data_IF_311355501300
#
_entry.id   IF_311355501300
#
_cell.length_a   1.000
_cell.length_b   1.000
_cell.length_c   1.000
_cell.angle_alpha   90.00
_cell.angle_beta   90.00
_cell.angle_gamma   90.00
#
_symmetry.space_group_name_H-M   'P 1'
#
loop_
_entity.id
_entity.type
_entity.pdbx_description
1 polymer ?
#
# COMPACT_ATOMS: atom_id res chain seq x y z
N UNK A 1 -6.57 -9.19 0.04
CA UNK A 1 -6.41 -9.63 1.17
C UNK A 1 -7.05 -11.02 1.85
N UNK A 2 -8.38 -11.57 1.69
CA UNK A 2 -8.87 -12.66 1.99
C UNK A 2 -7.92 -13.98 1.28
N UNK A 3 -7.60 -13.62 0.60
CA UNK A 3 -6.44 -14.72 -0.39
C UNK A 3 -5.60 -15.13 0.83
N UNK A 4 -4.56 -14.01 1.69
CA UNK A 4 -3.53 -13.97 2.38
C UNK A 4 -4.03 -14.18 3.99
N UNK A 5 -5.38 -14.78 4.00
CA UNK A 5 -5.67 -14.85 5.65
C UNK A 5 -5.87 -13.63 6.36
N UNK A 6 -5.99 -12.27 5.44
CA UNK A 6 -6.27 -10.92 6.05
C UNK A 6 -5.21 -10.21 6.53
N UNK A 7 -5.31 -8.78 6.75
CA UNK A 7 -3.85 -7.83 7.22
C UNK A 7 -4.42 -7.35 8.38
N UNK A 8 -3.68 -7.37 9.30
CA UNK A 8 -2.84 -7.09 10.39
C UNK A 8 -2.43 -5.37 10.72
N UNK A 9 -3.48 -4.69 10.96
CA UNK A 9 -2.93 -3.27 11.18
C UNK A 9 -3.04 -2.68 12.34
N UNK A 10 -2.30 -1.60 13.26
CA UNK A 10 -2.62 -1.38 13.92
C UNK A 10 -2.57 0.48 13.86
N UNK A 11 -3.95 0.78 14.09
CA UNK A 11 -4.87 2.16 13.63
C UNK A 11 -4.29 3.29 14.28
N UNK A 12 -3.70 4.22 13.71
CA UNK A 12 -2.69 5.25 13.95
C UNK A 12 -3.53 6.56 14.60
N UNK A 13 -4.73 6.41 14.04
CA UNK A 13 -5.57 7.83 14.61
C UNK A 13 -7.53 6.82 14.58
N UNK A 14 -8.33 7.92 15.05
CA UNK A 14 -9.59 8.01 15.50
C UNK A 14 -10.09 7.72 13.45
N UNK A 15 -10.49 6.97 12.95
CA UNK A 15 -11.06 6.86 11.76
C UNK A 15 -12.61 6.09 12.39
N UNK A 16 -13.51 6.20 13.42
CA UNK A 16 -14.30 5.54 13.61
C UNK A 16 -16.02 5.78 12.84
N UNK A 17 -15.37 7.10 12.31
CA UNK A 17 -16.05 8.04 11.51
C UNK A 17 -16.06 7.04 10.18
N UNK A 18 -15.75 6.43 9.65
CA UNK A 18 -15.15 5.53 8.34
C UNK A 18 -16.03 3.73 9.23
N UNK A 19 -14.97 3.30 9.95
CA UNK A 19 -15.75 2.15 10.40
C UNK A 19 -15.65 2.18 12.19
N UNK A 20 -16.79 1.83 13.03
CA UNK A 20 -16.45 1.34 14.02
C UNK A 20 -15.54 0.62 14.53
N UNK A 21 -14.81 -0.31 14.11
CA UNK A 21 -13.72 -0.84 14.53
C UNK A 21 -12.39 -0.37 14.25
N UNK A 22 -12.47 0.95 13.66
CA UNK A 22 -11.13 1.57 13.35
C UNK A 22 -11.15 2.61 14.88
N UNK A 23 -10.71 2.16 15.88
CA UNK A 23 -10.98 3.26 16.80
C UNK A 23 -9.00 3.10 17.44
N UNK A 24 -8.51 4.28 17.35
CA UNK A 24 -7.16 4.83 17.67
C UNK A 24 -6.37 3.78 18.72
N UNK A 25 -5.58 3.20 17.87
CA UNK A 25 -4.62 1.89 18.68
C UNK A 25 -5.43 0.74 19.07
N UNK A 26 -6.16 0.56 18.04
CA UNK A 26 -7.22 -1.08 18.26
C UNK A 26 -6.07 -2.08 16.84
N UNK A 27 -5.75 -2.84 17.48
CA UNK A 27 -5.04 -3.53 15.98
C UNK A 27 -6.26 -4.69 15.65
N UNK A 28 -6.08 -4.65 14.63
CA UNK A 28 -7.53 -5.37 13.89
C UNK A 28 -6.80 -6.24 12.43
N UNK A 29 -7.68 -6.98 12.55
CA UNK A 29 -7.02 -7.98 11.23
C UNK A 29 -8.37 -7.70 10.20
N UNK A 30 -8.04 -6.70 9.00
CA UNK A 30 -8.82 -6.49 7.63
C UNK A 30 -8.93 -7.73 6.85
N UNK A 31 -10.42 -7.98 7.06
CA UNK A 31 -10.62 -8.37 5.74
C UNK A 31 -10.79 -7.67 4.07
N UNK A 32 -11.15 -8.53 3.09
CA UNK A 32 -11.53 -7.76 2.09
C UNK A 32 -11.99 -6.51 2.38
N UNK A 33 -13.11 -6.63 2.61
CA UNK A 33 -14.43 -5.67 3.05
C UNK A 33 -13.75 -4.26 3.83
N UNK A 34 -13.31 -4.83 5.05
CA UNK A 34 -13.01 -3.48 5.91
C UNK A 34 -11.43 -3.10 5.43
N UNK A 35 -10.68 -3.74 4.70
CA UNK A 35 -9.64 -3.45 3.71
C UNK A 35 -9.64 -2.48 3.01
N UNK A 36 -11.04 -2.45 2.04
CA UNK A 36 -11.41 -1.72 1.21
C UNK A 36 -11.26 -0.42 1.64
N UNK A 37 -12.72 -0.31 2.85
CA UNK A 37 -12.94 0.73 3.79
C UNK A 37 -11.83 1.55 4.15
N UNK A 38 -10.94 0.63 5.04
CA UNK A 38 -9.65 1.29 5.51
C UNK A 38 -8.59 2.11 4.51
N UNK A 39 -8.94 1.68 3.22
CA UNK A 39 -7.63 2.28 1.92
C UNK A 39 -8.61 3.35 1.20
N UNK A 40 -9.91 3.30 1.20
CA UNK A 40 -10.16 4.02 0.06
C UNK A 40 -11.55 4.91 0.78
N UNK A 41 -12.04 4.79 2.08
CA UNK A 41 -13.15 5.84 2.66
C UNK A 41 -11.66 6.75 2.69
N UNK A 42 -12.49 8.40 3.11
CA UNK A 42 -12.17 9.44 3.93
C UNK A 42 -13.48 9.70 4.33
N UNK A 43 -13.08 10.87 5.34
CA UNK A 43 -14.35 11.83 5.54
C UNK A 43 -13.85 13.24 4.99
N UNK A 44 -14.61 13.30 4.33
CA UNK A 44 -14.54 14.57 3.08
C UNK A 44 -14.10 16.44 3.73
N UNK A 45 -15.65 16.08 5.11
CA UNK A 45 -15.24 17.40 6.14
C UNK A 45 -13.92 17.39 6.51
N UNK A 46 -13.08 16.82 6.71
CA UNK A 46 -11.64 17.15 7.36
C UNK A 46 -10.48 17.25 6.48
N UNK A 47 -9.84 18.56 6.43
CA UNK A 47 -9.02 19.03 5.50
C UNK A 47 -8.11 17.72 5.38
N UNK A 48 -7.38 17.52 5.87
CA UNK A 48 -6.23 16.60 5.75
C UNK A 48 -6.70 14.90 5.73
N UNK A 49 -7.92 14.87 5.38
CA UNK A 49 -8.42 13.33 5.35
C UNK A 49 -7.78 12.72 4.28
N UNK A 50 -6.88 13.21 2.80
CA UNK A 50 -6.25 12.66 2.27
C UNK A 50 -5.04 12.04 2.22
N UNK A 51 -4.26 12.59 3.47
CA UNK A 51 -3.13 12.68 4.12
C UNK A 51 -3.24 11.48 4.90
N UNK A 52 -4.52 11.46 5.79
CA UNK A 52 -4.76 10.29 6.98
C UNK A 52 -5.32 8.76 5.53
N UNK A 53 -5.70 8.86 4.27
CA UNK A 53 -5.97 8.15 3.36
C UNK A 53 -4.58 7.30 3.14
N UNK A 54 -3.70 8.47 2.88
CA UNK A 54 -2.29 7.50 2.22
C UNK A 54 -1.48 7.28 3.34
N UNK A 55 -1.93 7.41 4.84
CA UNK A 55 -1.05 6.50 5.86
C UNK A 55 -1.68 5.58 5.87
N UNK A 56 -2.91 5.27 5.91
CA UNK A 56 -3.48 4.19 5.68
C UNK A 56 -2.90 3.18 5.02
N UNK A 57 -2.90 3.76 3.34
CA UNK A 57 -2.22 3.00 2.30
C UNK A 57 -1.45 2.51 2.75
N UNK A 58 -0.29 3.21 3.01
CA UNK A 58 1.17 2.71 3.08
C UNK A 58 1.51 2.08 4.17
N UNK A 59 0.37 2.44 5.68
CA UNK A 59 0.20 0.81 6.79
C UNK A 59 0.10 -0.65 5.90
N UNK A 60 -1.13 0.02 5.38
CA UNK A 60 -1.60 -1.80 4.62
C UNK A 60 -0.68 -2.04 3.80
N UNK A 61 -0.07 -1.19 2.43
CA UNK A 61 1.42 -2.01 2.37
C UNK A 61 2.10 -2.39 2.50
N UNK A 62 2.98 -1.64 3.95
CA UNK A 62 3.87 -2.39 4.79
C UNK A 62 3.42 -3.82 5.10
N UNK A 63 1.98 -3.80 5.73
CA UNK A 63 1.69 -4.87 6.43
C UNK A 63 1.64 -6.17 5.49
N UNK A 64 1.31 -6.30 4.25
CA UNK A 64 0.47 -6.62 3.04
C UNK A 64 2.12 -7.56 2.47
N UNK A 65 3.28 -6.71 2.68
CA UNK A 65 4.26 -6.64 1.94
C UNK A 65 5.17 -7.65 3.28
N UNK A 66 5.05 -6.96 4.17
CA UNK A 66 5.22 -8.45 5.50
C UNK A 66 4.48 -10.09 5.52
N UNK A 67 3.61 -9.85 5.36
CA UNK A 67 2.53 -10.89 5.12
C UNK A 67 3.28 -11.79 4.26
N UNK A 68 3.46 -11.06 2.79
CA UNK A 68 3.90 -11.87 1.65
C UNK A 68 5.41 -12.37 2.26
N UNK A 69 6.27 -11.74 2.82
CA UNK A 69 7.42 -12.30 3.12
C UNK A 69 7.07 -13.14 4.20
N UNK A 70 6.43 -13.46 4.85
CA UNK A 70 6.44 -14.53 5.48
C UNK A 70 5.76 -15.80 4.71
N UNK A 71 5.50 -15.89 3.80
CA UNK A 71 5.11 -16.95 3.14
C UNK A 71 6.64 -17.93 2.29
N UNK A 72 6.68 -18.79 2.67
CA UNK A 72 8.33 -19.34 2.11
C UNK A 72 8.02 -20.88 1.55
N UNK A 73 6.51 -21.77 0.95
CA UNK A 73 6.53 -21.96 0.23
C UNK A 73 6.12 -21.41 -0.99
N UNK A 74 6.84 -21.25 -2.38
CA UNK A 74 5.99 -21.28 -3.82
C UNK A 74 4.87 -21.63 -4.11
N UNK A 75 4.27 -23.14 -3.81
CA UNK A 75 3.14 -23.15 -4.19
C UNK A 75 2.02 -22.64 -3.71
N UNK A 76 2.17 -21.83 -2.13
CA UNK A 76 1.39 -20.99 -1.55
C UNK A 76 0.85 -19.67 -2.68
N UNK A 77 2.40 -19.13 -3.23
CA UNK A 77 2.38 -17.79 -3.83
C UNK A 77 1.55 -18.26 -5.06
N UNK A 78 1.75 -19.07 -5.85
CA UNK A 78 1.11 -19.71 -7.44
C UNK A 78 -0.40 -20.27 -7.37
N UNK A 79 -0.92 -20.45 -6.09
CA UNK A 79 -2.17 -20.56 -5.59
C UNK A 79 -2.92 -18.97 -5.26
N UNK A 80 -2.08 -18.26 -4.68
CA UNK A 80 -2.71 -16.95 -4.54
C UNK A 80 -2.82 -16.31 -6.11
N UNK A 81 -2.01 -16.50 -7.14
CA UNK A 81 -2.01 -15.77 -8.07
C UNK A 81 -3.07 -16.44 -9.15
N UNK A 82 -3.10 -17.85 -8.76
CA UNK A 82 -4.37 -18.20 -9.35
C UNK A 82 -5.87 -18.36 -8.96
N UNK A 83 -5.99 -17.62 -7.71
CA UNK A 83 -7.12 -16.89 -7.17
C UNK A 83 -7.32 -15.54 -7.52
N UNK A 84 -6.33 -15.05 -8.24
CA UNK A 84 -6.40 -13.68 -8.66
C UNK A 84 -6.35 -13.14 -10.37
N UNK A 85 -6.02 -14.58 -10.86
CA UNK A 85 -6.10 -14.44 -12.36
C UNK A 85 -7.23 -14.05 -13.09
N UNK A 86 -8.76 -14.61 -12.50
CA UNK A 86 -9.82 -13.94 -12.61
C UNK A 86 -10.23 -12.27 -12.50
N UNK A 87 -9.49 -11.67 -11.86
CA UNK A 87 -9.31 -10.38 -11.32
C UNK A 87 -8.44 -9.51 -12.14
N UNK A 88 -7.37 -10.21 -12.72
CA UNK A 88 -6.15 -9.52 -13.68
C UNK A 88 -5.96 -9.79 -15.01
N UNK A 89 -5.79 -8.95 -15.73
CA UNK A 89 -5.02 -9.09 -17.05
C UNK A 89 -3.25 -8.79 -17.27
N UNK A 90 -2.87 -9.66 -17.42
CA UNK A 90 -1.45 -9.93 -17.40
C UNK A 90 -0.88 -10.76 -18.60
N UNK A 91 0.18 -9.79 -19.05
CA UNK A 91 1.18 -11.15 -19.34
C UNK A 91 2.15 -11.56 -19.28
N UNK A 92 2.21 -11.89 -17.60
CA UNK A 92 3.09 -12.82 -17.46
C UNK A 92 2.56 -13.70 -16.84
N UNK A 93 3.86 -14.97 -17.04
CA UNK A 93 3.47 -16.47 -17.58
C UNK A 93 3.46 -17.12 -15.99
N UNK A 94 3.31 -17.91 -15.89
CA UNK A 94 3.72 -18.65 -14.28
C UNK A 94 5.24 -19.09 -14.16
N UNK A 95 5.76 -18.69 -15.50
CA UNK A 95 7.46 -19.17 -14.61
C UNK A 95 8.22 -17.83 -14.46
N UNK A 96 7.59 -16.68 -14.93
CA UNK A 96 8.18 -15.41 -14.47
C UNK A 96 7.89 -15.07 -13.80
N UNK A 97 6.67 -15.54 -12.96
CA UNK A 97 6.01 -14.97 -11.51
C UNK A 97 7.22 -16.26 -10.50
N UNK A 98 7.30 -17.21 -10.47
CA UNK A 98 8.66 -18.27 -10.08
C UNK A 98 9.75 -17.89 -9.49
N UNK A 99 10.28 -17.03 -10.81
CA UNK A 99 11.24 -15.88 -10.69
C UNK A 99 11.21 -14.66 -10.43
N UNK A 100 10.45 -13.91 -9.95
CA UNK A 100 9.81 -12.99 -9.14
C UNK A 100 9.62 -13.13 -7.79
N UNK A 101 9.52 -14.10 -7.18
CA UNK A 101 9.00 -15.02 -6.18
C UNK A 101 10.23 -14.88 -5.17
N UNK A 102 11.38 -15.12 -5.85
CA UNK A 102 12.78 -15.01 -5.47
C UNK A 102 13.55 -13.62 -5.45
N UNK A 103 12.83 -12.51 -5.49
CA UNK A 103 13.19 -10.94 -5.13
C UNK A 103 12.65 -10.78 -3.91
N UNK A 104 13.10 -10.20 -3.13
CA UNK A 104 12.83 -9.34 -2.20
C UNK A 104 11.98 -8.02 -2.33
N UNK A 105 11.21 -8.06 -1.62
CA UNK A 105 10.37 -6.62 -2.18
C UNK A 105 11.36 -5.82 -0.88
N UNK A 106 11.47 -4.26 -1.09
CA UNK A 106 11.85 -3.57 0.06
C UNK A 106 10.84 -3.29 0.96
N UNK A 107 11.79 -3.18 2.14
CA UNK A 107 10.72 -2.48 3.18
C UNK A 107 10.68 -1.24 2.96
N UNK A 108 11.23 -0.25 2.32
CA UNK A 108 11.33 1.15 2.52
C UNK A 108 10.37 1.16 1.30
N UNK A 109 9.63 2.09 1.47
CA UNK A 109 8.47 2.57 0.92
C UNK A 109 8.83 3.81 0.52
N UNK A 110 9.46 4.49 -1.26
CA UNK A 110 9.79 5.95 -1.32
C UNK A 110 9.06 6.66 -1.65
N UNK A 111 8.58 7.72 -0.82
CA UNK A 111 7.22 8.76 -1.39
C UNK A 111 7.90 9.73 -2.14
N UNK A 112 7.06 10.01 -3.23
CA UNK A 112 7.56 11.12 -3.73
C UNK A 112 7.80 12.46 -3.22
N UNK A 113 8.62 12.80 -3.42
CA UNK A 113 8.82 14.27 -2.43
C UNK A 113 7.82 15.42 -2.59
N UNK A 114 7.15 15.94 -2.01
CA UNK A 114 6.64 17.18 -2.28
C UNK A 114 5.91 18.02 -1.10
N UNK A 115 4.94 18.81 -1.46
CA UNK A 115 3.91 19.40 -0.48
C UNK A 115 2.45 19.91 -1.01
N UNK A 116 1.38 19.59 -0.16
CA UNK A 116 0.45 19.95 -0.29
C UNK A 116 0.14 21.58 -0.48
N UNK A 117 -0.38 21.54 -1.82
CA UNK A 117 -0.89 23.26 -1.76
C UNK A 117 -2.14 23.58 -1.87
N UNK A 118 -2.66 24.61 -1.52
CA UNK A 118 -4.08 24.74 -2.22
C UNK A 118 -4.30 25.53 -3.21
N UNK A 119 -4.97 25.11 -4.43
CA UNK A 119 -4.99 26.15 -5.58
C UNK A 119 -6.99 26.03 -5.91
N UNK A 120 -7.19 27.25 -5.87
CA UNK A 120 -8.65 27.64 -6.39
C UNK A 120 -9.39 26.52 -5.89
N UNK A 121 -9.47 26.37 -4.69
CA UNK A 121 -10.48 25.57 -3.88
C UNK A 121 -10.03 24.22 -3.45
N UNK A 122 -8.83 23.62 -4.60
CA UNK A 122 -8.78 22.40 -4.70
C UNK A 122 -7.32 22.02 -4.08
N UNK A 123 -7.33 20.67 -2.90
CA UNK A 123 -5.81 20.50 -2.92
C UNK A 123 -5.22 20.18 -4.17
N UNK A 124 -3.95 20.42 -4.30
CA UNK A 124 -2.51 19.98 -5.25
C UNK A 124 -1.53 19.45 -4.90
N UNK A 125 -1.00 18.45 -4.98
CA UNK A 125 0.14 17.93 -4.30
C UNK A 125 1.34 18.54 -5.45
N UNK A 126 2.25 19.28 -4.71
CA UNK A 126 3.40 20.37 -5.49
C UNK A 126 5.07 19.56 -5.56
N UNK A 127 4.98 18.47 -6.66
CA UNK A 127 6.23 17.82 -6.41
C UNK A 127 7.34 18.88 -6.61
N UNK A 128 8.15 18.11 -5.24
CA UNK A 128 9.91 18.45 -5.56
C UNK A 128 10.55 17.69 -6.38
N UNK A 129 10.85 18.54 -7.68
CA UNK A 129 11.49 17.78 -9.01
C UNK A 129 12.51 17.60 -8.98
N UNK A 130 13.24 18.56 -7.59
CA UNK A 130 15.17 18.51 -7.74
C UNK A 130 14.93 17.45 -6.61
N UNK A 131 14.52 17.35 -5.62
CA UNK A 131 14.69 16.13 -4.33
C UNK A 131 14.09 14.60 -4.74
N UNK A 132 12.78 14.95 -6.04
CA UNK A 132 13.05 13.66 -6.56
C UNK A 132 13.69 13.32 -7.55
N UNK A 133 14.81 13.65 -8.38
CA UNK A 133 15.68 13.53 -9.42
C UNK A 133 16.96 12.96 -8.61
N UNK A 134 16.79 13.55 -7.54
CA UNK A 134 18.32 12.75 -7.01
C UNK A 134 17.37 11.32 -6.41
N UNK A 135 16.16 11.18 -5.95
CA UNK A 135 16.13 9.97 -5.54
C UNK A 135 16.05 8.80 -6.41
N UNK A 136 15.82 9.02 -7.71
CA UNK A 136 15.51 8.41 -8.96
C UNK A 136 16.71 7.84 -9.34
N UNK A 137 17.75 9.05 -9.33
CA UNK A 137 19.12 8.85 -9.29
C UNK A 137 20.00 7.91 -8.66
N UNK A 138 19.49 7.79 -7.58
CA UNK A 138 19.92 6.77 -6.27
C UNK A 138 19.24 5.27 -6.28
N UNK A 139 18.16 5.63 -7.08
CA UNK A 139 16.97 3.98 -7.12
C UNK A 139 17.78 3.29 -8.25
N UNK A 140 17.64 3.70 -9.88
CA UNK A 140 18.09 3.59 -10.60
C UNK A 140 19.10 3.56 -11.34
N UNK A 141 19.99 4.50 -11.22
CA UNK A 141 21.67 4.64 -11.42
C UNK A 141 22.27 4.86 -10.79
N UNK A 142 23.41 3.49 -10.88
CA UNK A 142 24.32 3.66 -10.18
C UNK A 142 25.78 4.28 -10.85
N UNK A 143 26.34 5.46 -9.93
CA UNK A 143 27.31 6.04 -10.45
C UNK A 143 28.58 5.08 -10.84
N UNK A 144 29.10 5.11 -11.91
CA UNK A 144 29.87 4.25 -12.35
C UNK A 144 31.59 4.57 -11.56
#
# INVERSE_FOLDING_TARGET
>A
TDAVGGITVTVPEDYTAIDPSFEKGATITLNGELAEKYVRKRDIEVLDSNNQRMERQSQFMEALIEKMQGIDDKTEYLSLYQNLDEYMTTNLTAEELEELADYKISEDIVKVPGEIISKDGHAQYLVDNKELKKIVLNLFYKLL
#
